data_IF_484520184999
#
_entry.id   IF_484520184999
#
_cell.length_a   1.000
_cell.length_b   1.000
_cell.length_c   1.000
_cell.angle_alpha   90.00
_cell.angle_beta   90.00
_cell.angle_gamma   90.00
#
_symmetry.space_group_name_H-M   'P 1'
#
loop_
_entity.id
_entity.type
_entity.pdbx_description
1 polymer ?
#
# COMPACT_ATOMS: atom_id res chain seq x y z
N UNK A 1 -20.38 -57.01 -50.41
CA UNK A 1 -21.12 -55.78 -49.36
C UNK A 1 -19.91 -55.07 -48.63
N UNK A 2 -19.33 -53.71 -49.42
CA UNK A 2 -18.19 -53.00 -48.95
C UNK A 2 -19.02 -52.33 -47.15
N UNK A 3 -17.90 -52.62 -46.08
CA UNK A 3 -18.43 -51.74 -45.33
C UNK A 3 -17.53 -50.17 -45.40
N UNK A 4 -17.89 -49.25 -44.81
CA UNK A 4 -17.57 -47.97 -45.45
C UNK A 4 -17.09 -47.42 -43.53
N UNK A 5 -16.38 -47.43 -43.01
CA UNK A 5 -15.46 -46.62 -42.33
C UNK A 5 -15.67 -45.39 -41.95
N UNK A 6 -16.58 -44.70 -41.89
CA UNK A 6 -16.51 -43.22 -41.24
C UNK A 6 -15.18 -43.10 -40.06
N UNK A 7 -14.00 -42.30 -40.29
CA UNK A 7 -13.11 -41.95 -39.31
C UNK A 7 -14.26 -40.84 -38.43
N UNK A 8 -14.64 -40.18 -37.90
CA UNK A 8 -14.92 -38.86 -37.40
C UNK A 8 -13.94 -38.34 -36.68
N UNK A 9 -12.81 -37.55 -37.07
CA UNK A 9 -11.73 -36.90 -36.34
C UNK A 9 -12.82 -35.46 -35.69
N UNK A 10 -12.71 -35.88 -34.26
CA UNK A 10 -13.05 -34.87 -33.08
C UNK A 10 -12.21 -33.68 -33.22
N UNK A 11 -12.51 -32.76 -33.20
CA UNK A 11 -11.77 -31.21 -33.02
C UNK A 11 -12.08 -30.52 -31.22
N UNK A 12 -10.95 -30.74 -30.91
CA UNK A 12 -11.19 -29.99 -29.77
C UNK A 12 -11.02 -29.07 -29.26
N UNK A 13 -11.72 -27.90 -29.60
CA UNK A 13 -11.58 -26.33 -30.17
C UNK A 13 -10.83 -26.53 -28.28
N UNK A 14 -9.61 -25.55 -28.07
CA UNK A 14 -9.08 -25.15 -27.18
C UNK A 14 -9.72 -23.85 -26.97
N UNK A 15 -10.37 -23.74 -25.72
CA UNK A 15 -10.66 -22.34 -25.20
C UNK A 15 -9.46 -21.39 -24.45
N UNK A 16 -8.92 -20.73 -24.97
CA UNK A 16 -7.49 -19.82 -24.55
C UNK A 16 -8.44 -19.19 -23.74
N UNK A 17 -8.49 -19.20 -22.36
CA UNK A 17 -8.69 -18.45 -21.57
C UNK A 17 -7.46 -16.83 -21.35
N UNK A 18 -8.15 -16.09 -22.15
CA UNK A 18 -7.71 -14.86 -22.16
C UNK A 18 -7.22 -14.33 -21.16
N UNK A 19 -6.06 -13.77 -20.27
CA UNK A 19 -5.57 -13.63 -18.95
C UNK A 19 -6.00 -12.49 -19.15
N UNK A 20 -7.09 -11.63 -17.85
CA UNK A 20 -7.88 -10.07 -18.17
C UNK A 20 -6.94 -9.48 -18.70
N UNK A 21 -6.63 -8.77 -19.30
CA UNK A 21 -5.88 -7.60 -19.99
C UNK A 21 -6.19 -6.59 -18.30
N UNK A 22 -5.38 -6.26 -17.51
CA UNK A 22 -4.95 -5.01 -16.50
C UNK A 22 -4.66 -3.97 -17.26
N UNK A 23 -5.88 -3.21 -17.40
CA UNK A 23 -5.95 -1.84 -17.53
C UNK A 23 -5.04 -1.18 -17.04
N UNK A 24 -4.01 -1.11 -17.70
CA UNK A 24 -2.66 -0.16 -17.08
C UNK A 24 -3.37 0.94 -16.39
N UNK A 25 -3.43 1.54 -15.31
CA UNK A 25 -3.63 3.15 -14.85
C UNK A 25 -2.30 3.80 -15.46
N UNK A 26 -2.87 5.08 -16.25
CA UNK A 26 -1.89 5.86 -17.13
C UNK A 26 -1.51 6.83 -16.24
N UNK A 27 -2.11 6.60 -15.50
CA UNK A 27 -1.71 7.87 -14.37
C UNK A 27 -1.06 7.87 -13.08
N UNK A 28 -0.90 6.18 -13.06
CA UNK A 28 0.63 5.96 -11.64
C UNK A 28 1.35 4.79 -11.96
N UNK A 29 2.43 5.52 -12.08
CA UNK A 29 3.40 4.15 -12.34
C UNK A 29 4.58 4.00 -11.02
N UNK A 30 4.90 2.89 -10.40
CA UNK A 30 5.59 2.27 -9.83
C UNK A 30 6.96 2.72 -9.75
N UNK A 31 7.45 3.27 -8.77
CA UNK A 31 8.65 3.81 -8.69
C UNK A 31 9.80 3.47 -7.55
N UNK A 32 8.95 2.69 -6.57
CA UNK A 32 9.91 1.82 -5.88
C UNK A 32 8.77 0.32 -5.47
N UNK A 33 9.29 -0.54 -5.11
CA UNK A 33 8.61 -2.08 -4.95
C UNK A 33 9.60 -2.74 -3.81
N UNK A 34 9.24 -3.59 -2.81
CA UNK A 34 9.84 -4.20 -2.09
C UNK A 34 9.08 -4.83 -0.61
N UNK A 35 9.12 -5.41 0.57
CA UNK A 35 8.54 -5.29 1.38
C UNK A 35 8.22 -4.06 2.40
N UNK A 36 6.84 -3.74 2.93
CA UNK A 36 6.87 -2.62 3.79
C UNK A 36 6.68 -3.23 5.35
N UNK A 37 8.06 -2.08 5.51
CA UNK A 37 8.51 -2.60 6.78
C UNK A 37 8.61 -1.25 7.74
N UNK A 38 8.80 -1.77 9.36
CA UNK A 38 9.26 -0.75 10.24
C UNK A 38 10.52 -1.01 9.82
N UNK A 39 11.27 0.11 10.61
CA UNK A 39 13.03 0.34 11.13
C UNK A 39 12.35 0.06 13.01
N UNK A 40 12.25 -1.07 13.16
CA UNK A 40 12.50 -1.78 15.20
C UNK A 40 14.01 -2.13 15.05
N UNK A 41 14.21 -0.85 16.23
CA UNK A 41 15.57 -0.67 16.65
C UNK A 41 16.86 -1.13 15.72
N UNK A 42 16.96 -0.45 14.67
CA UNK A 42 17.70 -0.43 13.38
C UNK A 42 17.77 -1.41 12.28
N UNK A 43 16.60 -2.92 12.50
CA UNK A 43 16.48 -3.69 11.68
C UNK A 43 15.02 -3.45 11.04
N UNK A 44 15.09 -3.97 9.70
CA UNK A 44 13.82 -4.09 9.29
C UNK A 44 13.24 -4.83 9.23
N UNK A 45 11.67 -4.74 10.09
CA UNK A 45 10.48 -6.18 10.30
C UNK A 45 9.60 -5.69 8.91
N UNK A 46 8.87 -6.78 8.96
CA UNK A 46 8.22 -6.91 8.19
C UNK A 46 6.62 -6.37 8.57
N UNK A 47 5.77 -5.03 7.88
CA UNK A 47 4.22 -5.33 8.69
C UNK A 47 3.66 -6.83 7.21
N UNK A 48 2.36 -6.93 7.64
CA UNK A 48 1.75 -7.89 7.51
C UNK A 48 0.24 -7.89 7.44
N UNK A 49 -0.79 -8.31 6.76
CA UNK A 49 -2.16 -7.78 6.60
C UNK A 49 -2.66 -9.08 7.45
N UNK A 50 -3.85 -8.57 8.33
CA UNK A 50 -4.47 -9.32 9.32
C UNK A 50 -6.04 -10.03 8.45
N UNK A 51 -6.24 -10.65 9.32
CA UNK A 51 -7.66 -11.04 8.13
C UNK A 51 -8.58 -10.26 8.03
N UNK A 52 -8.54 -9.18 8.39
CA UNK A 52 -9.74 -8.24 7.75
C UNK A 52 -8.72 -6.78 6.66
N UNK A 53 -7.65 -7.34 5.88
CA UNK A 53 -7.17 -6.94 5.41
C UNK A 53 -6.60 -5.20 5.61
N UNK A 54 -6.31 -5.15 6.71
CA UNK A 54 -5.49 -3.90 7.86
C UNK A 54 -3.88 -4.57 7.71
N UNK A 55 -3.34 -3.85 7.72
CA UNK A 55 -1.94 -3.52 8.02
C UNK A 55 -1.51 -3.70 9.37
N UNK A 56 -0.78 -4.65 9.59
CA UNK A 56 -0.84 -5.37 10.89
C UNK A 56 0.79 -5.63 10.96
N UNK A 57 0.95 -5.39 12.69
CA UNK A 57 2.15 -5.85 12.85
C UNK A 57 2.31 -6.77 13.69
N UNK A 58 3.29 -8.72 13.66
CA UNK A 58 3.42 -8.94 14.16
C UNK A 58 4.91 -9.58 14.49
N UNK A 59 5.60 -8.81 14.33
CA UNK A 59 7.56 -8.59 14.54
C UNK A 59 8.02 -9.92 14.00
N UNK A 60 7.49 -11.24 13.62
CA UNK A 60 8.03 -12.52 13.37
C UNK A 60 8.53 -12.69 11.66
N UNK A 61 8.08 -11.48 10.91
CA UNK A 61 8.75 -12.15 9.71
C UNK A 61 7.81 -12.91 8.71
N UNK A 62 6.85 -13.14 9.57
CA UNK A 62 6.05 -14.39 8.59
C UNK A 62 5.40 -13.19 7.53
N UNK A 63 4.79 -13.77 6.48
CA UNK A 63 4.17 -13.02 5.64
C UNK A 63 4.27 -11.79 4.84
N UNK A 64 5.60 -11.29 4.84
CA UNK A 64 5.92 -10.23 4.38
C UNK A 64 4.93 -9.18 3.65
N UNK A 65 4.49 -8.19 3.57
CA UNK A 65 3.64 -7.24 2.71
C UNK A 65 4.73 -7.03 1.35
N UNK A 66 4.74 -7.21 0.60
CA UNK A 66 4.90 -6.95 -0.50
C UNK A 66 3.86 -5.84 -1.38
N UNK A 67 4.73 -4.56 -1.51
CA UNK A 67 4.37 -3.40 -1.94
C UNK A 67 4.82 -3.12 -3.25
N UNK A 68 4.49 -1.94 -4.13
CA UNK A 68 4.81 -1.07 -5.04
C UNK A 68 4.42 0.33 -4.70
N UNK A 69 5.20 1.49 -4.77
CA UNK A 69 4.61 2.68 -4.58
C UNK A 69 4.70 3.12 -5.45
N UNK A 70 3.64 3.60 -5.93
CA UNK A 70 2.93 4.09 -7.69
C UNK A 70 2.80 5.59 -7.13
N UNK A 71 3.87 6.15 -7.89
CA UNK A 71 3.96 7.88 -8.12
C UNK A 71 2.53 8.15 -9.13
N UNK A 72 2.10 8.85 -8.55
CA UNK A 72 0.40 9.27 -9.46
C UNK A 72 0.30 10.74 -9.71
N UNK A 73 0.12 11.50 -10.86
CA UNK A 73 0.12 12.67 -11.62
C UNK A 73 -0.87 13.42 -10.59
N UNK A 74 -1.90 12.97 -10.84
CA UNK A 74 -3.68 13.08 -10.22
C UNK A 74 -3.29 13.25 -8.91
N UNK A 75 -2.31 13.01 -7.97
CA UNK A 75 -1.83 13.05 -6.49
C UNK A 75 -0.82 13.88 -6.36
N UNK A 76 -0.31 15.00 -7.46
CA UNK A 76 0.49 15.40 -7.06
C UNK A 76 -0.02 16.87 -6.31
N UNK A 77 -1.16 17.19 -6.68
CA UNK A 77 -1.67 18.51 -6.08
C UNK A 77 -1.82 18.75 -4.78
N UNK A 78 -1.13 19.99 -4.11
CA UNK A 78 -1.58 19.98 -2.49
C UNK A 78 0.09 20.06 -2.16
N UNK A 79 0.50 20.15 -1.11
CA UNK A 79 1.83 20.59 -0.78
C UNK A 79 2.87 18.93 -1.01
N UNK A 80 3.40 19.74 -1.76
CA UNK A 80 4.97 18.71 -2.53
C UNK A 80 6.24 19.55 -1.46
N UNK A 81 6.85 18.80 -0.86
CA UNK A 81 8.08 18.70 -0.28
C UNK A 81 8.87 18.67 -1.63
N UNK A 82 10.65 19.51 -1.98
CA UNK A 82 10.85 19.29 -3.17
C UNK A 82 11.75 17.60 -3.22
N UNK A 83 11.80 17.14 -2.12
CA UNK A 83 12.08 15.75 -2.59
C UNK A 83 11.50 14.65 -2.35
N UNK A 84 10.37 14.75 -2.36
CA UNK A 84 9.00 13.51 -1.76
C UNK A 84 8.06 13.65 -2.87
N UNK A 85 8.09 12.41 -3.17
CA UNK A 85 6.99 11.56 -4.71
C UNK A 85 5.60 11.51 -3.91
N UNK A 86 4.87 12.32 -4.79
CA UNK A 86 3.02 11.70 -4.01
C UNK A 86 2.43 10.54 -5.19
N UNK A 87 1.94 9.62 -4.15
CA UNK A 87 1.40 8.58 -4.89
C UNK A 87 0.13 7.79 -3.80
N UNK A 88 0.54 6.28 -4.35
CA UNK A 88 -0.41 5.08 -3.59
C UNK A 88 0.62 4.22 -3.26
N UNK A 89 0.22 3.51 -2.37
CA UNK A 89 1.11 2.01 -2.44
C UNK A 89 -0.18 0.80 -2.92
N UNK A 90 0.45 0.21 -3.36
CA UNK A 90 -0.39 -0.97 -4.13
C UNK A 90 0.20 -1.82 -3.46
N UNK A 91 -0.89 -3.35 -3.27
CA UNK A 91 -0.82 -4.36 -3.14
C UNK A 91 -0.84 -5.70 -3.80
N UNK A 92 -0.08 -5.70 -4.79
CA UNK A 92 -0.14 -7.02 -6.03
C UNK A 92 -0.52 -7.76 -6.00
N UNK A 93 -0.55 -9.20 -4.50
CA UNK A 93 -0.98 -9.99 -4.21
C UNK A 93 -2.54 -10.11 -4.10
N UNK A 94 -2.94 -8.64 -4.30
CA UNK A 94 -4.36 -8.71 -3.54
C UNK A 94 -5.45 -6.98 -4.88
N UNK A 95 -4.59 -6.75 -5.66
CA UNK A 95 -4.54 -6.11 -6.91
C UNK A 95 -5.51 -4.77 -5.64
N UNK A 96 -4.86 -4.38 -4.67
CA UNK A 96 -5.69 -3.15 -4.10
C UNK A 96 -4.61 -2.29 -3.21
N UNK A 97 -4.96 -1.30 -3.08
CA UNK A 97 -4.18 -0.04 -2.26
C UNK A 97 -4.20 0.02 -0.73
N UNK A 98 -3.38 -0.18 -0.25
CA UNK A 98 -3.68 0.81 1.07
C UNK A 98 -4.16 2.23 1.90
N UNK A 99 -5.27 2.43 2.18
CA UNK A 99 -6.01 3.40 2.27
C UNK A 99 -6.55 3.26 3.90
N UNK A 100 -6.87 4.82 4.41
CA UNK A 100 -7.07 5.10 5.45
C UNK A 100 -8.52 4.97 6.20
N UNK A 101 -9.02 4.43 6.52
CA UNK A 101 -10.54 3.92 6.88
C UNK A 101 -11.46 5.17 7.09
N UNK A 102 -10.71 6.08 8.62
CA UNK A 102 -11.36 7.06 9.28
C UNK A 102 -10.88 8.22 8.68
N UNK A 103 -10.33 9.03 7.60
CA UNK A 103 -9.56 9.80 7.24
C UNK A 103 -10.51 11.01 7.22
N UNK A 104 -11.75 11.22 7.52
CA UNK A 104 -12.45 12.07 7.49
C UNK A 104 -12.85 12.65 9.34
N UNK A 105 -12.02 11.69 10.44
CA UNK A 105 -11.72 11.89 11.33
C UNK A 105 -11.40 13.26 11.54
N UNK A 106 -11.21 14.44 12.67
CA UNK A 106 -10.51 15.61 12.90
C UNK A 106 -9.08 15.68 13.71
N UNK A 107 -9.01 14.28 14.19
CA UNK A 107 -8.24 13.69 15.18
C UNK A 107 -7.73 12.19 14.91
N UNK A 108 -6.45 11.97 14.66
CA UNK A 108 -5.83 10.43 14.75
C UNK A 108 -6.52 9.72 16.15
N UNK A 109 -6.17 8.41 16.19
CA UNK A 109 -5.63 7.89 15.66
C UNK A 109 -6.19 7.74 13.92
N UNK A 110 -5.35 6.86 12.89
CA UNK A 110 -5.92 6.69 12.09
C UNK A 110 -5.63 4.89 11.85
N UNK A 111 -6.49 4.86 10.48
CA UNK A 111 -6.55 3.47 10.52
C UNK A 111 -6.00 2.61 9.21
N UNK A 112 -5.36 1.71 8.90
CA UNK A 112 -5.41 1.18 7.36
C UNK A 112 -6.22 -0.23 7.34
N UNK A 113 -6.66 0.15 6.00
CA UNK A 113 -7.48 -1.29 5.22
C UNK A 113 -7.27 -1.66 3.82
N UNK A 114 -7.05 -2.16 3.26
CA UNK A 114 -7.17 -2.32 1.63
C UNK A 114 -8.33 -2.20 1.05
N UNK A 115 -8.57 -1.14 0.35
CA UNK A 115 -9.52 -0.63 -0.98
C UNK A 115 -8.99 -0.83 -2.36
N UNK A 116 -10.17 -0.61 -3.15
CA UNK A 116 -9.84 -0.20 -4.45
C UNK A 116 -8.95 0.86 -5.14
N UNK A 117 -7.78 0.33 -5.72
CA UNK A 117 -6.75 1.76 -6.04
C UNK A 117 -7.65 2.55 -6.57
N UNK A 118 -7.24 3.97 -6.42
CA UNK A 118 -8.15 5.26 -6.76
C UNK A 118 -7.18 6.16 -6.17
N UNK A 119 -7.67 7.37 -6.67
CA UNK A 119 -7.04 8.94 -6.12
C UNK A 119 -7.68 9.49 -5.59
N UNK A 120 -7.74 8.74 -4.29
CA UNK A 120 -9.12 9.61 -3.25
C UNK A 120 -7.53 9.88 -1.92
N UNK A 121 -7.90 11.10 -1.36
CA UNK A 121 -6.96 11.57 -0.36
C UNK A 121 -7.05 10.62 0.81
N UNK A 122 -7.76 9.37 1.26
CA UNK A 122 -7.23 8.39 2.07
C UNK A 122 -5.86 7.42 1.51
N UNK A 123 -5.92 7.48 0.13
CA UNK A 123 -4.74 6.87 -0.33
C UNK A 123 -3.79 7.30 -0.73
N UNK A 124 -3.80 8.82 -0.64
CA UNK A 124 -2.47 9.51 -0.70
C UNK A 124 -1.25 9.30 0.19
N UNK A 125 -0.01 8.99 -0.54
CA UNK A 125 1.08 8.62 0.45
C UNK A 125 2.08 9.32 -0.13
N UNK A 126 3.45 9.60 0.43
CA UNK A 126 4.61 10.10 0.33
C UNK A 126 5.25 9.52 0.43
N UNK A 127 6.62 9.48 -0.63
CA UNK A 127 7.66 8.65 -0.58
C UNK A 127 8.92 9.49 -0.44
N UNK A 128 9.77 9.52 0.09
CA UNK A 128 11.29 9.92 -0.13
C UNK A 128 11.75 9.11 -0.11
N UNK A 129 12.44 9.38 -1.29
CA UNK A 129 13.88 8.80 -1.93
C UNK A 129 15.20 9.22 -0.88
N UNK A 130 15.05 10.13 -0.51
CA UNK A 130 16.42 10.57 0.08
C UNK A 130 16.58 10.36 1.64
N UNK A 131 15.37 9.53 1.92
CA UNK A 131 15.39 9.21 3.50
C UNK A 131 14.64 7.92 3.12
N UNK A 132 15.69 6.83 2.75
CA UNK A 132 15.75 5.37 2.48
C UNK A 132 14.26 5.16 2.55
N UNK A 133 13.87 5.73 1.16
CA UNK A 133 12.10 5.08 0.73
C UNK A 133 11.37 5.24 2.17
N UNK A 134 11.76 6.39 2.59
CA UNK A 134 10.46 6.44 3.81
C UNK A 134 9.17 6.97 2.83
N UNK A 135 8.00 6.16 3.58
CA UNK A 135 7.08 6.33 3.18
C UNK A 135 5.92 6.50 4.44
N UNK A 136 5.00 7.76 4.43
CA UNK A 136 4.47 8.56 5.32
C UNK A 136 3.36 8.96 4.57
N UNK A 137 1.93 8.58 5.13
CA UNK A 137 0.51 9.33 5.06
C UNK A 137 0.39 10.59 4.81
N UNK A 138 0.31 11.43 3.51
CA UNK A 138 -0.16 12.76 3.85
C UNK A 138 -1.82 12.95 3.94
N UNK A 139 -2.52 12.22 3.53
CA UNK A 139 -3.96 12.47 3.39
C UNK A 139 -4.59 13.83 3.37
N UNK A 140 -5.32 14.07 3.46
CA UNK A 140 -5.94 15.06 3.44
C UNK A 140 -5.09 16.71 3.78
N UNK A 141 -4.19 17.44 3.10
CA UNK A 141 -3.13 18.44 3.32
C UNK A 141 -3.06 19.03 1.99
N UNK A 142 -3.80 20.60 2.37
CA UNK A 142 -3.98 21.30 0.95
C UNK A 142 -3.25 21.50 -0.36
N UNK A 143 -3.37 22.81 -0.62
CA UNK A 143 -3.82 23.75 -0.82
C UNK A 143 -4.84 24.14 -0.63
N UNK A 144 -5.92 23.88 -0.98
CA UNK A 144 -7.57 24.01 -0.40
C UNK A 144 -8.21 22.41 -0.04
N UNK A 145 -7.39 21.41 0.12
CA UNK A 145 -7.47 20.42 0.90
C UNK A 145 -7.61 20.88 2.86
N UNK A 146 -8.21 22.17 3.34
CA UNK A 146 -7.71 23.01 4.65
C UNK A 146 -7.36 22.45 5.65
N UNK A 147 -7.78 21.07 5.80
CA UNK A 147 -7.14 20.18 6.98
C UNK A 147 -5.86 19.80 6.85
N UNK A 148 -5.01 20.28 7.78
CA UNK A 148 -3.58 19.28 8.06
C UNK A 148 -4.66 17.87 9.16
N UNK A 149 -4.38 16.94 8.72
CA UNK A 149 -5.14 15.65 9.04
C UNK A 149 -4.30 15.28 10.66
N UNK A 150 -4.58 15.68 11.31
CA UNK A 150 -4.32 15.74 12.76
C UNK A 150 -2.90 17.06 13.33
N UNK A 151 -3.14 17.77 11.89
CA UNK A 151 -2.47 19.11 12.63
C UNK A 151 -1.04 19.30 12.53
N UNK A 152 -0.27 17.77 11.73
CA UNK A 152 1.03 17.90 11.65
C UNK A 152 1.76 17.06 10.59
N UNK A 153 1.29 17.94 9.46
CA UNK A 153 1.62 17.40 8.54
C UNK A 153 1.68 15.61 8.04
N UNK A 154 3.02 15.19 7.36
CA UNK A 154 2.82 13.67 7.36
C UNK A 154 2.77 12.89 8.06
N UNK A 155 2.41 12.15 8.23
CA UNK A 155 2.02 11.02 9.54
C UNK A 155 2.65 9.50 9.53
N UNK A 156 2.72 9.28 10.22
CA UNK A 156 3.63 7.88 10.27
C UNK A 156 2.90 6.67 11.13
N UNK A 157 3.26 5.72 10.85
CA UNK A 157 2.68 4.42 12.07
C UNK A 157 3.41 5.09 13.72
N UNK A 158 2.32 4.54 14.70
CA UNK A 158 2.75 4.41 16.04
C UNK A 158 3.84 3.74 16.58
N UNK A 159 4.39 4.15 17.41
CA UNK A 159 6.26 3.45 17.19
C UNK A 159 6.56 3.92 18.88
N UNK A 160 6.97 2.93 19.71
CA UNK A 160 8.39 3.06 20.81
C UNK A 160 9.61 4.57 20.14
N UNK A 161 9.97 5.20 20.55
CA UNK A 161 11.21 5.82 20.71
C UNK A 161 12.25 4.74 19.68
N UNK A 162 12.60 3.51 19.87
CA UNK A 162 13.61 2.60 19.10
C UNK A 162 12.62 2.47 17.96
N UNK A 163 11.72 2.75 17.22
CA UNK A 163 11.02 2.72 16.22
C UNK A 163 9.78 1.31 16.39
N UNK A 164 10.41 0.68 17.07
CA UNK A 164 9.30 -0.79 17.20
C UNK A 164 7.52 -0.10 17.32
N UNK A 165 6.75 -1.24 16.54
CA UNK A 165 5.59 -0.46 16.18
C UNK A 165 4.80 -0.88 17.44
N UNK A 166 3.97 0.13 18.05
CA UNK A 166 2.84 0.10 18.99
C UNK A 166 1.84 -0.52 18.70
N UNK A 167 1.29 -1.88 19.07
CA UNK A 167 -0.09 -2.50 18.72
C UNK A 167 -1.30 -2.34 20.05
N UNK A 168 -2.32 -1.49 19.26
CA UNK A 168 -3.39 -1.10 20.76
C UNK A 168 -4.50 -1.68 20.32
N UNK A 169 -4.25 -2.66 18.84
CA UNK A 169 -5.62 -2.80 18.50
C UNK A 169 -5.50 -4.81 18.87
N UNK A 170 -6.48 -5.29 19.53
CA UNK A 170 -6.37 -7.04 19.05
C UNK A 170 -6.21 -7.29 17.78
N UNK A 171 -6.44 -6.80 16.94
CA UNK A 171 -6.21 -7.53 15.72
C UNK A 171 -4.87 -7.49 15.17
N UNK A 172 -3.89 -7.21 15.71
CA UNK A 172 -2.65 -6.61 15.42
C UNK A 172 -2.45 -5.60 14.29
N UNK A 173 -3.91 -4.30 14.17
CA UNK A 173 -3.51 -3.52 13.38
C UNK A 173 -2.67 -2.26 13.78
N UNK A 174 -2.36 -1.67 12.64
CA UNK A 174 -1.27 -0.61 13.15
C UNK A 174 -2.30 0.79 13.41
N UNK A 175 -1.24 1.69 14.08
CA UNK A 175 -2.10 3.06 14.57
C UNK A 175 -1.08 4.06 13.15
N UNK A 176 -1.74 4.95 12.72
CA UNK A 176 -1.22 6.42 12.21
C UNK A 176 -1.65 7.16 12.74
N UNK A 177 -0.39 7.88 13.03
CA UNK A 177 -0.17 9.22 14.12
C UNK A 177 0.77 10.31 13.73
N UNK A 178 0.63 11.38 13.94
CA UNK A 178 1.50 12.73 14.19
C UNK A 178 2.87 12.01 15.06
N UNK A 179 3.89 12.65 14.62
CA UNK A 179 4.99 12.08 15.07
C UNK A 179 5.62 10.69 15.25
N UNK A 180 4.39 9.99 13.77
CA UNK A 180 4.76 7.95 13.99
C UNK A 180 5.70 8.04 13.49
N UNK A 181 6.64 6.82 13.26
CA UNK A 181 7.71 6.35 12.45
C UNK A 181 7.02 6.54 10.78
N UNK A 182 8.20 6.51 9.90
CA UNK A 182 8.01 6.45 8.68
C UNK A 182 8.16 4.75 8.58
N UNK A 183 7.22 4.09 7.38
CA UNK A 183 7.33 3.15 6.70
C UNK A 183 8.55 3.59 5.63
N UNK A 184 8.96 1.56 5.70
CA UNK A 184 9.81 1.74 4.33
C UNK A 184 9.36 0.38 3.36
N UNK A 185 9.79 0.97 1.90
CA UNK A 185 9.79 -0.16 1.09
C UNK A 185 11.83 -0.78 0.72
N UNK A 186 11.78 -2.12 1.43
CA UNK A 186 13.20 -2.56 1.49
C UNK A 186 13.22 -3.54 0.70
N UNK A 187 14.03 -4.21 0.16
CA UNK A 187 14.02 -5.56 -0.34
C UNK A 187 14.27 -7.19 0.47
N UNK A 188 14.67 -6.40 1.87
CA UNK A 188 14.76 -7.34 2.71
C UNK A 188 14.39 -7.11 4.05
N UNK A 189 13.20 -7.93 4.81
CA UNK A 189 12.92 -7.76 6.05
C UNK A 189 12.90 -8.83 6.66
N UNK A 190 12.71 -9.01 8.37
CA UNK A 190 12.56 -9.80 9.07
C UNK A 190 11.82 -9.58 10.44
#
# INVERSE_FOLDING_TARGET
MLFSQLVAISLLAGIAVAKPVTIRDTDCSPIASGIFAANAAGVYKAFTLNVKDQVAYLGDGQNPLHVEFQECQSLEVGEPHDIAKTGRVYVPSQSKCIGITNQQAPTGPYYTTLVDCGTDYPQRWVLDTGDNNAVRWSGESDEEGTILQGGCGLLGYKSYSNGVPTITHSNHQITIECNGSAFRIVNSAS
#
